data_IF_898000472019
#
_entry.id   IF_898000472019
#
_cell.length_a   1.000
_cell.length_b   1.000
_cell.length_c   1.000
_cell.angle_alpha   90.00
_cell.angle_beta   90.00
_cell.angle_gamma   90.00
#
_symmetry.space_group_name_H-M   'P 1'
#
loop_
_entity.id
_entity.type
_entity.pdbx_description
1 polymer ?
#
# COMPACT_ATOMS: atom_id res chain seq x y z
N UNK A 1 17.75 17.48 -7.87
CA UNK A 1 17.00 16.42 -8.35
C UNK A 1 16.23 16.23 -9.50
N UNK A 2 16.44 15.76 -10.53
CA UNK A 2 16.08 15.31 -11.39
C UNK A 2 14.11 15.01 -12.01
N UNK A 3 13.01 16.16 -12.04
CA UNK A 3 11.71 15.74 -11.71
C UNK A 3 11.44 15.43 -13.09
N UNK A 4 10.79 14.19 -13.19
CA UNK A 4 10.47 14.01 -14.42
C UNK A 4 8.60 14.21 -14.59
N UNK A 5 8.38 14.74 -15.31
CA UNK A 5 6.72 15.38 -15.60
C UNK A 5 6.03 14.86 -16.20
N UNK A 6 4.73 13.91 -15.88
CA UNK A 6 3.82 13.71 -16.62
C UNK A 6 2.80 14.71 -17.04
N UNK A 7 2.34 14.21 -18.24
CA UNK A 7 0.36 14.83 -17.95
C UNK A 7 -0.49 13.79 -18.16
N UNK A 8 -1.62 14.02 -17.22
CA UNK A 8 -2.49 12.90 -17.09
C UNK A 8 -3.87 14.04 -17.22
N UNK A 9 -4.75 13.24 -18.44
CA UNK A 9 -5.97 12.96 -18.42
C UNK A 9 -6.90 12.32 -17.51
N UNK A 10 -7.98 13.01 -16.97
CA UNK A 10 -8.73 11.77 -16.33
C UNK A 10 -10.33 12.75 -16.09
N UNK A 11 -10.93 11.95 -15.48
CA UNK A 11 -12.64 12.24 -16.16
C UNK A 11 -12.78 13.56 -15.01
N UNK A 12 -13.64 14.65 -14.76
CA UNK A 12 -13.51 15.55 -14.55
C UNK A 12 -14.21 15.30 -13.20
N UNK A 13 -15.11 13.97 -12.55
CA UNK A 13 -15.66 14.01 -11.16
C UNK A 13 -14.22 13.37 -10.34
N UNK A 14 -13.48 12.40 -11.38
CA UNK A 14 -12.13 11.75 -10.44
C UNK A 14 -11.22 12.86 -10.25
N UNK A 15 -11.37 13.81 -11.09
CA UNK A 15 -10.08 15.11 -10.86
C UNK A 15 -11.01 15.68 -9.69
N UNK A 16 -11.86 16.15 -9.59
CA UNK A 16 -12.58 16.94 -7.99
C UNK A 16 -12.59 16.16 -6.97
N UNK A 17 -12.45 14.68 -7.22
CA UNK A 17 -12.10 13.73 -5.82
C UNK A 17 -11.24 13.68 -5.18
N UNK A 18 -10.00 13.69 -6.54
CA UNK A 18 -8.52 13.82 -6.00
C UNK A 18 -8.09 15.04 -5.06
N UNK A 19 -9.07 16.17 -5.95
CA UNK A 19 -8.83 17.46 -5.29
C UNK A 19 -8.99 17.62 -4.04
N UNK A 20 -10.41 16.90 -3.67
CA UNK A 20 -11.15 17.14 -2.56
C UNK A 20 -10.18 16.54 -1.29
N UNK A 21 -9.57 15.28 -1.98
CA UNK A 21 -8.91 14.29 -1.25
C UNK A 21 -7.55 15.14 -0.49
N UNK A 22 -6.97 15.69 -1.29
CA UNK A 22 -5.56 16.62 -1.44
C UNK A 22 -5.73 17.79 -0.29
N UNK A 23 -6.74 18.63 -0.62
CA UNK A 23 -7.76 19.27 0.08
C UNK A 23 -7.68 18.91 1.90
N UNK A 24 -8.15 17.48 1.81
CA UNK A 24 -8.46 17.12 2.71
C UNK A 24 -7.29 16.83 3.76
N UNK A 25 -6.06 16.12 2.78
CA UNK A 25 -4.81 15.86 3.55
C UNK A 25 -3.90 16.94 3.65
N UNK A 26 -4.05 17.79 2.84
CA UNK A 26 -3.43 19.63 3.15
C UNK A 26 -2.45 19.42 2.72
N UNK A 27 -2.65 18.76 1.20
CA UNK A 27 -1.31 18.78 0.12
C UNK A 27 -1.68 18.91 -1.06
N UNK A 28 -0.67 19.30 -2.12
CA UNK A 28 -1.00 19.67 -3.34
C UNK A 28 -1.57 18.59 -4.50
N UNK A 29 -2.20 18.64 -4.98
CA UNK A 29 -2.87 17.45 -6.15
C UNK A 29 -1.54 16.70 -6.47
N UNK A 30 -0.21 17.13 -6.78
CA UNK A 30 0.94 16.43 -7.41
C UNK A 30 1.03 15.57 -6.57
N UNK A 31 1.12 16.09 -5.15
CA UNK A 31 1.81 15.30 -4.17
C UNK A 31 1.30 14.01 -3.47
N UNK A 32 -0.39 14.71 -2.83
CA UNK A 32 -1.44 13.22 -3.07
C UNK A 32 -1.44 12.33 -4.23
N UNK A 33 -1.38 12.29 -5.63
CA UNK A 33 -1.15 11.69 -6.51
C UNK A 33 0.05 11.01 -6.46
N UNK A 34 1.59 11.46 -5.94
CA UNK A 34 2.27 10.99 -5.93
C UNK A 34 2.46 9.49 -4.77
N UNK A 35 1.98 10.26 -3.59
CA UNK A 35 1.62 9.28 -2.18
C UNK A 35 0.69 7.64 -3.11
N UNK A 36 -0.30 7.82 -3.31
CA UNK A 36 -1.13 7.12 -3.71
C UNK A 36 -0.82 5.86 -4.88
N UNK A 37 -0.06 6.85 -5.42
CA UNK A 37 0.68 5.73 -6.63
C UNK A 37 2.05 5.05 -6.45
N UNK A 38 2.76 5.76 -5.32
CA UNK A 38 3.75 5.03 -4.52
C UNK A 38 3.23 3.67 -3.36
N UNK A 39 2.04 4.31 -2.94
CA UNK A 39 1.44 3.11 -2.12
C UNK A 39 1.39 1.90 -3.02
N UNK A 40 0.49 2.50 -4.08
CA UNK A 40 -0.07 1.24 -4.88
C UNK A 40 0.81 0.36 -5.09
N UNK A 41 2.26 0.95 -6.01
CA UNK A 41 3.14 0.20 -6.34
C UNK A 41 4.14 -0.50 -5.26
N UNK A 42 4.10 0.22 -4.30
CA UNK A 42 4.53 0.06 -3.25
C UNK A 42 3.99 -1.68 -2.22
N UNK A 43 2.51 -1.87 -2.39
CA UNK A 43 1.79 -3.07 -2.16
C UNK A 43 1.27 -4.18 -3.23
N UNK A 44 1.83 -3.41 -4.76
CA UNK A 44 2.03 -4.90 -5.58
C UNK A 44 3.53 -5.50 -5.77
N UNK A 45 4.49 -4.45 -5.61
CA UNK A 45 5.62 -4.67 -5.25
C UNK A 45 6.06 -5.85 -3.88
N UNK A 46 5.15 -5.56 -2.85
CA UNK A 46 5.27 -6.93 -1.75
C UNK A 46 4.46 -7.74 -1.95
N UNK A 47 3.49 -7.92 -2.50
CA UNK A 47 2.99 -8.58 -2.92
C UNK A 47 3.20 -9.88 -4.33
N UNK A 48 4.14 -9.54 -4.96
CA UNK A 48 5.21 -10.09 -6.11
C UNK A 48 6.61 -10.59 -5.34
N UNK A 49 7.31 -10.20 -4.22
CA UNK A 49 8.09 -10.06 -3.56
C UNK A 49 7.38 -11.27 -2.83
N UNK A 50 6.70 -11.29 -1.90
CA UNK A 50 5.79 -12.43 -0.98
C UNK A 50 5.37 -14.07 -1.78
N UNK A 51 4.94 -13.60 -2.79
CA UNK A 51 5.06 -14.94 -3.76
C UNK A 51 6.22 -15.63 -3.89
N UNK A 52 7.30 -14.52 -4.57
CA UNK A 52 8.68 -15.39 -4.90
C UNK A 52 9.18 -15.60 -3.33
N UNK A 53 8.69 -15.60 -2.52
CA UNK A 53 9.76 -15.80 -1.12
C UNK A 53 8.47 -16.57 -0.47
N UNK A 54 7.66 -17.05 -0.74
CA UNK A 54 6.59 -18.24 -0.29
C UNK A 54 7.14 -19.24 -1.39
N UNK A 55 7.21 -19.19 -2.75
CA UNK A 55 7.79 -20.23 -3.36
C UNK A 55 8.90 -21.01 -2.93
N UNK A 56 10.25 -19.81 -2.61
CA UNK A 56 11.51 -20.16 -2.35
C UNK A 56 11.58 -20.71 -0.76
N UNK A 57 10.44 -20.19 -0.04
CA UNK A 57 10.76 -20.35 1.67
C UNK A 57 9.89 -21.88 1.66
N UNK A 58 10.11 -22.53 3.03
CA UNK A 58 9.26 -23.19 3.91
C UNK A 58 8.11 -22.42 4.71
N UNK A 59 6.59 -22.66 4.58
CA UNK A 59 5.73 -21.44 5.18
C UNK A 59 6.17 -21.72 6.40
N UNK A 60 5.98 -20.59 7.13
CA UNK A 60 6.34 -20.74 8.59
C UNK A 60 4.49 -21.84 9.08
N UNK A 61 4.96 -22.42 10.30
CA UNK A 61 4.15 -23.27 10.58
C UNK A 61 3.54 -22.03 11.97
N UNK A 62 1.69 -22.64 11.84
CA UNK A 62 1.21 -21.67 12.73
C UNK A 62 1.69 -21.79 13.94
N UNK A 63 2.52 -22.70 14.95
CA UNK A 63 3.20 -22.05 16.08
C UNK A 63 4.41 -20.94 15.70
N UNK A 64 4.83 -20.80 14.72
CA UNK A 64 6.29 -19.80 14.71
C UNK A 64 5.27 -18.37 14.69
N UNK A 65 4.11 -18.46 14.11
CA UNK A 65 3.20 -17.05 13.45
C UNK A 65 2.61 -16.58 14.82
N UNK A 66 1.96 -17.68 15.50
CA UNK A 66 1.77 -17.03 16.87
C UNK A 66 2.51 -16.94 17.63
N UNK A 67 3.89 -17.31 17.87
CA UNK A 67 4.84 -16.76 18.89
C UNK A 67 5.50 -15.63 18.44
N UNK A 68 5.59 -15.09 16.83
CA UNK A 68 5.68 -14.16 16.07
C UNK A 68 4.93 -12.75 16.73
N UNK A 69 3.37 -13.30 16.17
CA UNK A 69 2.15 -12.19 16.78
C UNK A 69 2.49 -11.91 18.44
N UNK A 70 2.81 -12.91 19.36
CA UNK A 70 2.77 -12.91 20.61
C UNK A 70 4.10 -11.62 21.21
N UNK A 71 5.25 -11.72 20.48
CA UNK A 71 6.66 -11.07 20.62
C UNK A 71 6.13 -9.46 20.08
N UNK A 72 5.63 -9.51 18.88
CA UNK A 72 4.74 -8.13 18.20
C UNK A 72 3.95 -7.06 18.88
N UNK A 73 3.07 -7.97 19.72
CA UNK A 73 2.32 -7.54 20.62
C UNK A 73 0.81 -7.50 20.02
N UNK A 74 0.83 -8.18 18.16
CA UNK A 74 -0.43 -7.73 17.24
C UNK A 74 -1.50 -9.13 17.85
N UNK A 75 -2.27 -8.22 18.33
CA UNK A 75 -3.64 -9.59 18.24
C UNK A 75 -4.17 -9.69 17.23
N UNK A 76 -3.95 -10.98 16.29
CA UNK A 76 -4.37 -11.15 14.96
C UNK A 76 -6.12 -10.99 15.55
N UNK A 77 -6.84 -10.33 14.82
CA UNK A 77 -8.33 -9.99 15.08
C UNK A 77 -8.84 -11.21 13.64
N UNK A 78 -8.50 -12.31 14.26
CA UNK A 78 -9.45 -12.70 13.18
C UNK A 78 -10.81 -12.92 12.99
N UNK A 79 -11.18 -11.90 11.58
CA UNK A 79 -12.35 -11.75 11.32
C UNK A 79 -13.01 -13.18 10.94
N UNK A 80 -13.31 -13.95 11.93
CA UNK A 80 -14.48 -14.81 11.36
C UNK A 80 -15.62 -14.28 10.20
N UNK A 81 -15.85 -15.47 9.36
CA UNK A 81 -17.50 -14.94 8.54
C UNK A 81 -17.35 -16.59 8.49
#
# INVERSE_FOLDING_TARGET
MHIDRISVTMDSWLKESVRDASTRDGVSISTWIRATASEKLSRELLGAALEVWEAESTPFCDVELKRAAKTLGISRRVKTS
#
